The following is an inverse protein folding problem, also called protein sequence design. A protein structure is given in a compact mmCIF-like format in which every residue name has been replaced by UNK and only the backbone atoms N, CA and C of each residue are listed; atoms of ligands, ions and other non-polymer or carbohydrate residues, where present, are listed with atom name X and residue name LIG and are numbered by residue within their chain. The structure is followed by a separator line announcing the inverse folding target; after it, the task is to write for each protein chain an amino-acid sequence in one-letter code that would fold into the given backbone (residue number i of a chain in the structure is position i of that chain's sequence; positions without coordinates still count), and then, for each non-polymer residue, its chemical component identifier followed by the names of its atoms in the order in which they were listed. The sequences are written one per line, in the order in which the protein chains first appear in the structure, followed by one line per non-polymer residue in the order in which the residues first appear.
data_IF_163814186485
#
_entry.id   IF_163814186485
#
_cell.length_a   1.000
_cell.length_b   1.000
_cell.length_c   1.000
_cell.angle_alpha   90.00
_cell.angle_beta   90.00
_cell.angle_gamma   90.00
#
_symmetry.space_group_name_H-M   'P 1'
#
loop_
_entity.id
_entity.type
_entity.pdbx_description
1 polymer ?
#
# COMPACT_ATOMS: atom_id res chain seq x y z
N UNK A 1 29.26 -1.45 19.41
CA UNK A 1 27.55 -0.62 19.22
C UNK A 1 26.97 0.44 19.96
N UNK A 2 26.91 1.71 19.39
CA UNK A 2 26.85 2.69 20.58
C UNK A 2 25.15 2.57 21.22
N UNK A 3 24.88 3.00 21.91
CA UNK A 3 23.40 2.51 22.98
C UNK A 3 22.53 3.08 21.62
N UNK A 4 22.51 4.43 20.94
CA UNK A 4 21.21 5.10 20.02
C UNK A 4 21.32 3.37 18.85
N UNK A 5 21.85 2.74 18.05
CA UNK A 5 21.90 1.70 17.63
C UNK A 5 21.35 0.41 18.17
N UNK A 6 21.48 -0.12 19.29
CA UNK A 6 20.47 -0.87 20.44
C UNK A 6 19.25 -0.56 20.35
N UNK A 7 18.88 1.33 20.88
CA UNK A 7 17.24 1.27 20.70
C UNK A 7 16.81 1.46 19.82
N UNK A 8 17.04 2.04 18.35
CA UNK A 8 16.85 1.68 17.08
C UNK A 8 16.21 -0.08 16.98
N UNK A 9 17.21 -0.79 17.27
CA UNK A 9 16.89 -2.36 16.72
C UNK A 9 16.37 -2.87 17.95
N UNK A 10 15.50 -2.38 19.31
CA UNK A 10 14.98 -2.61 19.74
C UNK A 10 13.33 -1.94 19.34
N UNK A 11 13.34 -0.33 18.76
CA UNK A 11 12.16 0.06 18.61
C UNK A 11 11.72 -0.65 17.14
N UNK A 12 12.69 -1.44 15.95
CA UNK A 12 12.02 -2.06 14.97
C UNK A 12 11.72 -3.13 15.30
N UNK A 13 11.97 -4.13 16.03
CA UNK A 13 11.77 -5.57 16.55
C UNK A 13 10.30 -5.15 17.34
N UNK A 14 10.10 -4.06 18.18
CA UNK A 14 8.85 -4.09 18.68
C UNK A 14 7.66 -3.52 17.64
N UNK A 15 7.76 -2.99 16.34
CA UNK A 15 7.44 -2.83 15.22
C UNK A 15 7.10 -3.87 14.24
N UNK A 16 7.84 -4.19 14.16
CA UNK A 16 7.98 -5.71 13.06
C UNK A 16 7.05 -6.80 14.41
N UNK A 17 6.95 -7.10 15.31
CA UNK A 17 6.29 -7.71 16.27
C UNK A 17 4.53 -7.55 16.11
N UNK A 18 4.66 -5.83 16.03
CA UNK A 18 3.21 -5.80 16.39
C UNK A 18 2.48 -5.59 14.60
N UNK A 19 3.54 -5.72 13.79
CA UNK A 19 2.46 -6.32 12.51
C UNK A 19 2.62 -7.15 11.99
N UNK A 20 3.34 -8.42 12.87
CA UNK A 20 3.51 -9.55 13.06
C UNK A 20 2.15 -10.49 13.43
N UNK A 21 1.78 -9.73 14.36
CA UNK A 21 0.68 -9.76 15.29
C UNK A 21 -0.84 -9.53 14.98
N UNK A 22 -0.53 -8.62 13.97
CA UNK A 22 -1.76 -7.71 13.53
C UNK A 22 -1.96 -8.73 12.14
N UNK A 23 -1.18 -9.18 11.44
CA UNK A 23 -1.09 -10.09 10.48
C UNK A 23 -1.73 -11.17 10.77
N UNK A 24 -1.54 -11.83 11.98
CA UNK A 24 -1.89 -13.15 12.30
C UNK A 24 -3.08 -13.10 13.02
N UNK A 25 -3.64 -12.04 13.36
CA UNK A 25 -4.79 -11.86 14.32
C UNK A 25 -5.76 -11.75 13.14
N UNK A 26 -5.52 -11.13 12.10
CA UNK A 26 -6.49 -10.65 11.09
C UNK A 26 -6.77 -11.72 10.12
N UNK A 27 -5.58 -12.93 10.35
CA UNK A 27 -5.69 -14.04 9.54
C UNK A 27 -6.25 -15.08 9.54
N UNK A 28 -6.78 -14.79 11.44
CA UNK A 28 -7.81 -16.04 12.45
C UNK A 28 -9.06 -15.08 11.76
N UNK A 29 -9.49 -14.30 11.30
CA UNK A 29 -10.92 -13.53 11.58
C UNK A 29 -11.10 -13.32 10.13
N UNK A 30 -10.41 -13.73 9.21
CA UNK A 30 -10.66 -13.80 7.55
C UNK A 30 -11.19 -15.55 7.42
N UNK A 31 -12.25 -15.64 6.77
CA UNK A 31 -13.25 -16.72 6.17
C UNK A 31 -13.77 -16.64 5.02
N UNK A 32 -13.39 -15.87 4.03
CA UNK A 32 -13.41 -16.19 2.74
C UNK A 32 -12.63 -15.25 2.13
N UNK A 33 -12.53 -15.59 0.97
CA UNK A 33 -11.77 -14.86 -0.46
C UNK A 33 -12.49 -13.48 -0.18
N UNK A 34 -13.32 -12.93 -0.53
CA UNK A 34 -14.16 -11.37 0.06
C UNK A 34 -13.38 -10.76 1.41
N UNK A 35 -12.97 -11.33 2.54
CA UNK A 35 -12.56 -11.00 3.55
C UNK A 35 -10.92 -10.52 3.28
N UNK A 36 -10.06 -11.42 2.78
CA UNK A 36 -9.01 -11.38 2.50
C UNK A 36 -8.67 -10.27 1.41
N UNK A 37 -9.53 -10.41 0.54
CA UNK A 37 -9.56 -9.31 -0.87
C UNK A 37 -10.34 -8.39 -0.68
N UNK A 38 -10.72 -7.66 0.05
CA UNK A 38 -11.63 -6.84 0.37
C UNK A 38 -12.11 -6.47 2.06
N UNK A 39 -11.15 -7.14 3.00
CA UNK A 39 -11.77 -7.19 4.37
C UNK A 39 -13.28 -7.24 4.27
N UNK A 40 -13.70 -7.97 3.54
CA UNK A 40 -15.61 -7.89 3.79
C UNK A 40 -16.03 -6.65 3.61
N UNK A 41 -15.44 -5.75 2.99
CA UNK A 41 -15.75 -4.13 2.50
C UNK A 41 -16.70 -3.62 4.26
N UNK A 42 -15.96 -4.12 5.40
CA UNK A 42 -16.52 -3.30 7.00
C UNK A 42 -15.33 -2.67 7.30
N UNK A 43 -14.19 -2.05 6.52
CA UNK A 43 -13.65 -0.85 7.16
C UNK A 43 -14.43 -0.06 7.12
N UNK A 44 -13.90 1.17 8.57
CA UNK A 44 -14.70 2.14 8.37
C UNK A 44 -13.97 3.40 7.96
N UNK A 45 -14.63 4.45 8.01
CA UNK A 45 -14.47 5.41 6.69
C UNK A 45 -12.81 6.35 7.27
N UNK A 46 -12.30 6.39 8.59
CA UNK A 46 -11.42 6.44 9.19
C UNK A 46 -9.74 5.93 8.29
N UNK A 47 -10.16 4.35 8.84
CA UNK A 47 -8.61 3.77 8.12
C UNK A 47 -9.04 3.47 7.15
N UNK A 48 -9.54 3.36 6.39
CA UNK A 48 -10.19 3.76 5.11
C UNK A 48 -9.23 4.92 4.29
N UNK A 49 -9.50 6.09 5.03
CA UNK A 49 -8.83 7.07 4.09
C UNK A 49 -7.15 6.92 5.07
N UNK A 50 -6.94 6.57 5.99
CA UNK A 50 -5.38 6.68 6.57
C UNK A 50 -4.52 5.75 5.63
N UNK A 51 -5.34 4.26 5.48
CA UNK A 51 -4.60 3.36 4.33
C UNK A 51 -4.54 3.51 3.41
N UNK A 52 -5.81 4.59 2.06
CA UNK A 52 -5.42 4.55 0.81
C UNK A 52 -4.67 5.75 0.91
N UNK A 53 -4.29 6.39 2.31
CA UNK A 53 -2.60 7.80 2.22
C UNK A 53 -1.37 7.09 2.26
N UNK A 54 -1.91 6.32 3.24
CA UNK A 54 -0.81 5.55 3.42
C UNK A 54 0.25 4.58 2.36
N UNK A 55 -0.48 4.09 1.73
CA UNK A 55 -0.53 3.22 0.37
C UNK A 55 -0.11 3.75 -1.16
N UNK A 56 -0.73 5.30 -0.98
CA UNK A 56 -0.20 6.52 -1.64
C UNK A 56 1.16 6.97 -1.27
N UNK A 57 1.63 6.65 -0.08
CA UNK A 57 2.91 7.25 0.00
C UNK A 57 4.39 6.34 -0.15
N UNK A 58 4.75 6.03 -1.15
CA UNK A 58 5.68 5.30 -1.96
C UNK A 58 7.37 6.43 -1.13
N UNK A 59 8.40 5.46 -1.23
CA UNK A 59 10.01 6.38 -1.82
C UNK A 59 9.73 7.10 -2.66
N UNK A 60 9.00 7.23 -3.64
CA UNK A 60 8.42 8.97 -4.45
C UNK A 60 8.02 10.04 -3.63
N UNK A 61 7.35 9.61 -2.66
CA UNK A 61 7.00 10.83 -1.96
C UNK A 61 7.86 11.01 -1.01
N UNK A 62 9.08 10.36 -0.26
CA UNK A 62 9.86 10.80 1.01
C UNK A 62 11.10 11.37 0.41
N UNK A 63 11.46 10.28 -0.58
CA UNK A 63 12.55 11.07 -1.44
C UNK A 63 12.51 11.90 -2.85
N UNK A 64 11.81 10.69 -3.55
CA UNK A 64 11.46 11.93 -4.70
C UNK A 64 10.84 13.35 -4.82
N UNK A 65 9.69 13.40 -4.67
CA UNK A 65 9.42 15.13 -3.98
C UNK A 65 10.30 15.83 -3.85
N UNK A 66 10.72 16.12 -2.43
CA UNK A 66 11.94 16.37 -1.73
C UNK A 66 13.05 16.59 -2.65
N UNK A 67 13.47 15.95 -3.51
CA UNK A 67 14.65 15.64 -4.13
C UNK A 67 14.36 16.99 -5.30
N UNK A 68 12.61 16.53 -6.18
CA UNK A 68 12.65 17.43 -7.40
C UNK A 68 12.37 18.38 -6.84
N UNK A 69 11.90 19.07 -5.63
CA UNK A 69 11.88 20.84 -5.08
C UNK A 69 12.93 21.30 -5.24
N UNK A 70 14.55 20.50 -4.22
CA UNK A 70 15.30 21.12 -4.64
C UNK A 70 15.83 21.39 -5.50
N UNK A 71 15.25 20.68 -6.67
CA UNK A 71 16.32 20.60 -8.11
C UNK A 71 15.48 21.80 -8.98
N UNK A 72 14.48 21.65 -8.65
CA UNK A 72 13.28 22.96 -9.86
C UNK A 72 12.44 23.46 -8.95
N UNK A 73 12.88 23.83 -7.61
CA UNK A 73 12.58 24.98 -6.51
C UNK A 73 11.16 25.16 -6.48
N UNK A 74 10.45 26.06 -6.65
CA UNK A 74 8.80 26.58 -6.30
C UNK A 74 7.71 25.22 -7.49
N UNK A 75 8.52 25.11 -8.66
CA UNK A 75 7.56 24.43 -9.65
C UNK A 75 7.32 23.15 -8.99
N UNK A 76 7.62 22.32 -8.05
CA UNK A 76 7.43 20.80 -7.20
C UNK A 76 6.47 21.20 -6.16
N UNK A 77 5.98 22.63 -5.87
CA UNK A 77 4.33 22.45 -5.43
C UNK A 77 3.34 22.04 -6.36
N UNK A 78 3.43 22.47 -7.39
CA UNK A 78 2.46 21.87 -8.67
C UNK A 78 1.83 20.50 -8.29
N UNK A 79 3.01 19.57 -7.93
CA UNK A 79 2.91 18.26 -7.69
C UNK A 79 1.93 17.97 -6.64
N UNK A 80 2.08 18.94 -5.33
CA UNK A 80 1.19 18.84 -3.89
C UNK A 80 -0.12 18.99 -4.30
N UNK A 81 -0.43 20.19 -4.70
CA UNK A 81 -1.15 20.74 -5.75
C UNK A 81 -2.16 19.55 -6.31
N UNK A 82 -1.90 18.92 -7.61
CA UNK A 82 -2.23 18.17 -8.40
C UNK A 82 -2.57 17.37 -7.31
N UNK A 83 -2.01 16.19 -6.93
CA UNK A 83 -2.19 15.10 -5.91
C UNK A 83 -3.21 15.16 -4.99
N UNK A 84 -3.33 16.68 -4.36
CA UNK A 84 -4.48 16.89 -3.56
C UNK A 84 -5.48 16.99 -4.12
N UNK A 85 -5.73 17.49 -5.25
CA UNK A 85 -6.81 17.97 -6.10
C UNK A 85 -7.41 16.97 -6.95
N UNK A 86 -6.41 16.16 -6.96
CA UNK A 86 -6.97 14.73 -7.66
C UNK A 86 -7.48 13.67 -6.36
N UNK A 87 -6.75 13.31 -5.85
CA UNK A 87 -7.32 12.63 -4.44
C UNK A 87 -8.77 13.33 -4.01
N UNK A 88 -8.91 14.59 -3.81
CA UNK A 88 -9.89 15.08 -3.88
C UNK A 88 -11.26 14.34 -4.53
N UNK A 89 -10.93 14.74 -5.64
CA UNK A 89 -12.02 14.92 -6.58
C UNK A 89 -12.35 13.10 -7.55
N UNK A 90 -11.22 12.33 -6.56
CA UNK A 90 -11.44 10.93 -7.24
C UNK A 90 -12.31 10.83 -5.42
N UNK A 91 -11.84 10.62 -4.54
CA UNK A 91 -12.87 10.41 -3.97
C UNK A 91 -14.56 10.98 -3.94
N UNK A 92 -14.69 12.05 -4.39
CA UNK A 92 -15.83 12.94 -4.20
C UNK A 92 -16.50 12.56 -5.61
N UNK A 93 -15.84 12.13 -6.75
CA UNK A 93 -17.21 11.79 -8.05
C UNK A 93 -16.53 10.01 -8.70
N UNK A 94 -15.80 9.69 -7.86
CA UNK A 94 -15.12 8.14 -8.67
C UNK A 94 -15.40 7.04 -7.67
N UNK A 95 -15.07 6.97 -6.65
CA UNK A 95 -15.35 6.27 -5.60
C UNK A 95 -16.53 5.52 -5.22
N UNK A 96 -17.45 6.55 -4.69
CA UNK A 96 -18.49 6.28 -4.28
C UNK A 96 -19.60 5.56 -5.88
N UNK A 97 -19.38 5.76 -6.85
CA UNK A 97 -20.12 5.81 -8.01
C UNK A 97 -19.15 4.19 -8.78
N UNK A 98 -17.80 4.23 -8.32
CA UNK A 98 -17.33 2.85 -8.80
C UNK A 98 -18.22 2.01 -7.53
N UNK A 99 -17.48 1.97 -6.19
CA UNK A 99 -18.23 1.04 -5.33
C UNK A 99 -19.69 0.46 -5.36
N UNK A 100 -20.40 1.46 -5.68
CA UNK A 100 -22.08 1.41 -6.09
C UNK A 100 -22.24 0.00 -7.46
N UNK A 101 -21.42 0.86 -8.38
CA UNK A 101 -21.00 -0.04 -10.05
C UNK A 101 -20.78 -1.44 -9.51
N UNK A 102 -19.79 -1.93 -8.85
CA UNK A 102 -19.57 -3.00 -8.51
C UNK A 102 -19.88 -4.02 -7.92
N UNK A 103 -21.11 -3.57 -6.83
CA UNK A 103 -21.88 -4.37 -5.75
C UNK A 103 -23.16 -4.67 -7.10
N UNK A 104 -23.50 -3.89 -7.74
CA UNK A 104 -24.31 -4.40 -8.87
C UNK A 104 -23.72 -5.31 -10.02
N UNK A 105 -22.72 -5.02 -10.57
CA UNK A 105 -21.91 -5.67 -11.37
C UNK A 105 -21.28 -7.33 -10.67
N UNK A 106 -22.34 -8.11 -10.61
CA UNK A 106 -22.16 -9.24 -9.88
C UNK A 106 -21.18 -9.43 -8.28
N UNK A 107 -21.19 -8.07 -7.57
CA UNK A 107 -20.38 -7.99 -6.48
C UNK A 107 -19.06 -8.12 -6.79
N UNK A 108 -18.40 -7.87 -8.09
CA UNK A 108 -17.34 -7.90 -8.30
C UNK A 108 -16.26 -7.21 -7.68
N UNK A 109 -15.21 -8.24 -7.06
CA UNK A 109 -14.13 -8.15 -5.65
C UNK A 109 -13.21 -7.20 -6.31
N UNK A 110 -12.73 -7.57 -8.16
CA UNK A 110 -11.76 -7.11 -8.87
C UNK A 110 -11.94 -6.07 -9.86
N UNK A 111 -11.08 -5.17 -10.38
CA UNK A 111 -11.22 -3.99 -11.12
C UNK A 111 -11.32 -5.28 -12.57
N UNK A 112 -10.46 -5.68 -13.25
CA UNK A 112 -11.18 -7.16 -14.09
C UNK A 112 -11.69 -7.65 -13.90
N UNK A 113 -12.52 -8.25 -12.90
CA UNK A 113 -13.76 -8.66 -12.77
C UNK A 113 -14.94 -7.66 -13.41
N UNK A 114 -14.87 -6.77 -12.45
CA UNK A 114 -16.32 -5.50 -12.67
C UNK A 114 -16.20 -5.22 -14.11
N UNK A 115 -14.67 -4.69 -14.75
CA UNK A 115 -14.90 -4.20 -16.65
C UNK A 115 -15.43 -5.63 -17.17
N UNK A 116 -15.06 -6.71 -16.58
CA UNK A 116 -15.68 -8.23 -17.86
C UNK A 116 -17.00 -7.97 -17.10
N UNK A 117 -17.79 -7.98 -16.19
CA UNK A 117 -19.22 -7.79 -15.74
C UNK A 117 -19.97 -6.63 -16.40
N UNK A 118 -19.30 -5.64 -16.35
CA UNK A 118 -19.86 -3.76 -16.82
C UNK A 118 -19.59 -4.31 -18.51
N UNK A 119 -18.94 -4.99 -19.40
CA UNK A 119 -18.63 -5.20 -20.76
C UNK A 119 -19.38 -6.51 -20.77
N UNK A 120 -19.95 -6.92 -19.94
CA UNK A 120 -20.45 -8.57 -20.43
C UNK A 120 -19.59 -9.26 -21.63
N UNK A 121 -18.24 -9.65 -21.07
CA UNK A 121 -17.56 -9.86 -21.60
C UNK A 121 -17.40 -11.38 -21.54
N UNK A 122 -17.97 -11.92 -22.70
CA UNK A 122 -17.86 -13.79 -22.31
C UNK A 122 -16.27 -14.09 -22.97
N UNK A 123 -16.13 -13.47 -23.82
CA UNK A 123 -14.40 -13.91 -23.81
C UNK A 123 -13.40 -13.65 -23.03
N UNK A 124 -13.89 -13.15 -21.89
CA UNK A 124 -12.93 -13.07 -20.72
C UNK A 124 -11.46 -12.30 -21.19
N UNK A 125 -11.37 -11.44 -22.30
CA UNK A 125 -10.14 -10.77 -23.23
C UNK A 125 -10.19 -9.69 -22.30
N UNK A 126 -11.06 -8.87 -21.43
CA UNK A 126 -11.01 -7.63 -21.33
C UNK A 126 -10.68 -7.77 -19.85
N UNK A 127 -10.92 -8.88 -19.45
CA UNK A 127 -10.54 -9.35 -17.65
C UNK A 127 -8.72 -9.95 -17.89
N UNK A 128 -8.66 -10.26 -19.02
CA UNK A 128 -7.08 -10.71 -19.13
C UNK A 128 -6.27 -9.32 -19.63
N UNK A 129 -6.60 -8.74 -20.24
CA UNK A 129 -5.77 -7.39 -20.42
C UNK A 129 -5.52 -6.72 -19.38
N UNK A 130 -6.50 -6.18 -18.87
CA UNK A 130 -6.62 -5.32 -17.47
C UNK A 130 -5.86 -6.07 -16.50
N UNK A 131 -5.94 -7.19 -16.28
CA UNK A 131 -4.93 -7.97 -15.00
C UNK A 131 -3.99 -7.74 -15.37
N UNK A 132 -3.33 -8.08 -16.80
CA UNK A 132 -2.23 -7.83 -17.14
C UNK A 132 -1.48 -7.04 -17.19
N UNK A 133 -2.05 -5.76 -17.33
CA UNK A 133 -1.62 -4.10 -16.80
C UNK A 133 -1.58 -3.94 -15.53
N UNK A 134 -2.34 -4.24 -14.95
CA UNK A 134 -2.18 -4.23 -13.49
C UNK A 134 -0.30 -5.20 -13.12
N UNK A 135 -0.70 -6.10 -13.12
CA UNK A 135 0.52 -6.73 -12.36
C UNK A 135 1.28 -6.51 -13.17
N UNK A 136 1.75 -5.99 -14.43
CA UNK A 136 2.85 -5.34 -14.96
C UNK A 136 3.39 -3.59 -13.86
N UNK A 137 2.35 -2.84 -13.78
CA UNK A 137 2.67 -1.67 -13.34
C UNK A 137 2.94 -2.00 -11.82
N UNK A 138 2.27 -2.58 -11.09
CA UNK A 138 1.96 -3.19 -9.72
C UNK A 138 3.25 -3.93 -9.63
N UNK A 139 4.05 -4.11 -10.57
CA UNK A 139 5.18 -5.25 -10.00
C UNK A 139 6.62 -4.32 -10.26
N UNK A 140 6.84 -3.48 -11.03
CA UNK A 140 7.42 -2.46 -11.05
C UNK A 140 7.43 -1.11 -9.88
N UNK A 141 5.91 -0.99 -9.51
CA UNK A 141 5.77 0.08 -8.14
C UNK A 141 6.21 -0.66 -6.73
N UNK A 142 5.52 -1.93 -6.74
CA UNK A 142 6.44 -3.24 -5.66
C UNK A 142 7.71 -2.95 -4.92
N UNK A 143 8.46 -3.31 -7.10
CA UNK A 143 9.85 -3.10 -7.09
C UNK A 143 10.77 -1.77 -6.49
N UNK A 144 9.90 -0.68 -6.68
CA UNK A 144 10.46 0.28 -6.12
C UNK A 144 10.47 0.83 -5.12
N UNK A 145 9.58 0.02 -4.08
CA UNK A 145 9.36 0.00 -3.07
C UNK A 145 10.35 -0.88 -2.34
N UNK A 146 10.57 -2.08 -2.59
CA UNK A 146 11.44 -2.63 -2.13
C UNK A 146 13.16 -2.11 -1.98
N UNK A 147 13.02 -1.61 -3.48
CA UNK A 147 14.48 -0.83 -3.74
C UNK A 147 14.93 0.23 -2.45
N UNK A 148 13.76 1.05 -2.33
CA UNK A 148 13.23 2.60 -0.77
C UNK A 148 13.99 1.87 0.39
N UNK A 149 13.02 0.50 0.85
CA UNK A 149 13.38 -0.24 2.15
C UNK A 149 14.47 -0.64 1.83
N UNK A 150 15.08 -1.17 1.25
CA UNK A 150 16.32 -1.60 1.16
C UNK A 150 17.90 -0.60 1.27
N UNK A 151 17.53 0.25 0.43
CA UNK A 151 18.42 1.39 0.70
C UNK A 151 18.20 2.05 2.55
N UNK A 152 16.84 2.08 3.04
CA UNK A 152 16.79 2.14 4.35
C UNK A 152 17.47 1.13 5.18
N UNK A 153 17.26 -0.11 5.02
CA UNK A 153 18.12 -1.09 5.96
C UNK A 153 19.84 -0.88 6.04
N UNK A 154 20.09 -0.76 4.89
CA UNK A 154 21.58 -0.89 4.50
C UNK A 154 22.27 0.19 5.03
N UNK A 155 21.04 1.98 4.88
CA UNK A 155 21.74 3.55 5.66
C UNK A 155 21.91 2.84 7.65
N UNK A 156 20.91 2.55 7.82
CA UNK A 156 20.44 2.39 9.34
C UNK A 156 21.33 1.46 10.06
N UNK A 157 21.56 -0.24 9.27
CA UNK A 157 22.19 -1.24 10.15
C UNK A 157 23.57 -1.43 9.21
N UNK A 158 23.96 -1.11 8.50
CA UNK A 158 25.03 -1.19 7.77
C UNK A 158 25.52 -2.56 7.23
N UNK A 159 24.08 -3.33 6.76
CA UNK A 159 24.30 -3.90 5.97
C UNK A 159 24.39 -3.97 4.67
N UNK A 160 25.15 -5.52 4.06
CA UNK A 160 24.93 -5.35 2.52
C UNK A 160 23.52 -4.97 1.94
N UNK A 161 23.43 -4.06 0.55
CA UNK A 161 22.39 -3.88 -0.01
C UNK A 161 21.53 -4.68 -0.13
N UNK A 162 22.24 -5.85 -0.93
CA UNK A 162 21.35 -6.93 -1.57
C UNK A 162 20.56 -7.92 -0.26
N UNK A 163 21.34 -8.06 0.70
CA UNK A 163 20.91 -8.36 2.02
C UNK A 163 19.75 -8.15 2.68
N UNK A 164 19.94 -6.49 2.81
CA UNK A 164 19.06 -5.62 3.11
C UNK A 164 17.65 -5.53 1.96
N UNK A 165 17.45 -5.44 0.94
CA UNK A 165 16.63 -5.90 0.41
C UNK A 165 15.89 -6.82 0.26
N UNK A 166 16.27 -8.10 -0.26
CA UNK A 166 15.73 -9.05 0.64
C UNK A 166 14.82 -9.55 1.67
N UNK A 167 15.38 -8.69 2.75
CA UNK A 167 15.03 -8.82 3.98
C UNK A 167 13.43 -8.11 4.14
N UNK A 168 13.55 -6.99 3.33
CA UNK A 168 12.68 -5.90 3.34
C UNK A 168 11.54 -6.78 2.36
N UNK A 169 11.66 -7.54 1.61
CA UNK A 169 10.86 -8.10 0.47
C UNK A 169 10.70 -8.65 1.22
N UNK A 170 11.42 -9.92 2.33
CA UNK A 170 10.74 -10.67 2.73
C UNK A 170 9.71 -10.68 4.05
N UNK A 171 10.02 -9.86 4.68
CA UNK A 171 8.85 -8.52 5.90
C UNK A 171 8.12 -8.50 5.13
N UNK A 172 7.69 -7.83 4.21
CA UNK A 172 6.97 -7.20 3.61
C UNK A 172 5.95 -8.25 3.23
N UNK A 173 6.46 -9.13 2.13
CA UNK A 173 5.85 -10.68 1.56
C UNK A 173 5.03 -11.28 2.90
N UNK A 174 5.79 -11.28 3.89
CA UNK A 174 5.34 -12.16 4.79
C UNK A 174 3.75 -11.79 5.90
N UNK A 175 4.17 -10.66 5.55
CA UNK A 175 3.13 -10.07 6.56
C UNK A 175 1.68 -9.98 6.13
N UNK A 176 2.28 -9.84 4.50
CA UNK A 176 0.74 -9.54 3.89
C UNK A 176 0.20 -10.76 3.14
N UNK A 177 0.76 -11.86 2.68
CA UNK A 177 0.50 -12.97 2.91
C UNK A 177 -0.41 -13.62 3.99
N UNK A 178 -0.21 -13.05 4.90
CA UNK A 178 -0.50 -13.86 6.39
C UNK A 178 -2.38 -13.04 6.68
N UNK A 179 -1.99 -11.87 6.75
CA UNK A 179 -2.48 -10.76 7.12
C UNK A 179 -4.47 -10.11 5.83
N UNK A 180 -4.00 -10.41 4.86
CA UNK A 180 -4.57 -9.58 3.53
C UNK A 180 -4.72 -8.63 3.79
N UNK A 181 -6.00 -8.17 3.06
CA UNK A 181 -5.95 -6.57 3.00
C UNK A 181 -6.60 -5.84 4.57
N UNK A 182 -7.51 -6.32 5.07
CA UNK A 182 -7.28 -6.26 6.70
C UNK A 182 -5.81 -5.65 7.46
N UNK A 183 -5.30 -6.20 7.77
CA UNK A 183 -4.13 -6.52 8.01
C UNK A 183 -2.93 -5.36 7.61
N UNK A 184 -2.93 -5.48 6.24
CA UNK A 184 -2.22 -4.10 5.59
C UNK A 184 -2.92 -2.66 5.72
N UNK A 185 -4.61 -2.80 5.82
CA UNK A 185 -5.00 -1.22 6.41
C UNK A 185 -4.93 -0.86 7.56
N UNK A 186 -4.77 -1.98 8.35
CA UNK A 186 -4.56 -1.54 9.80
C UNK A 186 -3.14 -0.93 10.33
N UNK A 187 -2.38 -1.87 9.67
CA UNK A 187 -0.68 -1.38 9.73
C UNK A 187 -0.30 0.03 8.73
N UNK A 188 -1.05 0.02 8.06
CA UNK A 188 -1.44 1.56 7.18
C UNK A 188 -1.34 2.74 8.13
N UNK A 189 -2.64 2.16 8.75
CA UNK A 189 -3.34 3.28 9.85
C UNK A 189 -1.94 3.74 10.82
N UNK A 190 -1.57 3.02 11.16
CA UNK A 190 -0.76 2.81 12.67
C UNK A 190 0.23 3.39 12.27
N UNK A 191 0.84 3.24 10.28
CA UNK A 191 1.92 3.93 9.77
C UNK A 191 1.72 6.20 9.53
N UNK A 192 0.34 5.94 9.31
CA UNK A 192 -0.43 7.17 8.61
C UNK A 192 0.10 8.00 10.52
N UNK A 193 -0.19 7.26 11.73
CA UNK A 193 -0.31 7.81 12.82
C UNK A 193 0.77 8.21 13.36
N UNK A 194 2.08 7.61 13.08
CA UNK A 194 3.25 8.00 13.49
C UNK A 194 3.95 9.19 12.57
N UNK A 195 3.70 9.60 11.68
CA UNK A 195 3.72 10.71 10.54
C UNK A 195 3.30 12.19 11.13
N UNK A 196 2.17 11.90 12.04
CA UNK A 196 1.33 12.98 12.31
C UNK A 196 2.16 13.77 13.73
N UNK A 197 2.76 12.90 14.01
CA UNK A 197 3.54 12.99 15.45
C UNK A 197 5.44 13.65 15.16
N UNK A 198 5.92 13.85 14.31
CA UNK A 198 6.90 13.76 13.96
C UNK A 198 7.45 15.24 13.45
#
# INVERSE_FOLDING_TARGET
MTHNNIMIIIAFALYLGLMMYIGVYYYRKSNSIGDYILGGRQLGPWITALSAEASDMSGWMLMGVPGLAYTTGISGVWIAVGLTLGTWANWRFVSRRLRNHTEVASDSLTLPDYLKNRFHDQSHSVAVISALFILIFFLIYTSSGFVAGGKLFNTIFGLDYTVSLFITAGIVVFYTFLGGFLAVSWTDCIRSEERRVG
#
